data_IF_489861764488
#
_entry.id   IF_489861764488
#
_cell.length_a   1.000
_cell.length_b   1.000
_cell.length_c   1.000
_cell.angle_alpha   90.00
_cell.angle_beta   90.00
_cell.angle_gamma   90.00
#
_symmetry.space_group_name_H-M   'P 1'
#
loop_
_entity.id
_entity.type
_entity.pdbx_description
1 polymer ?
#
# COMPACT_ATOMS: atom_id res chain seq x y z
N UNK A 1 2.25 10.20 -7.12
CA UNK A 1 3.41 10.05 -6.16
C UNK A 1 3.54 9.27 -5.09
N UNK A 2 3.76 8.11 -4.90
CA UNK A 2 3.33 6.94 -3.90
C UNK A 2 4.29 7.44 -2.29
N UNK A 3 3.43 6.99 -1.70
CA UNK A 3 4.14 7.27 -0.03
C UNK A 3 5.93 6.52 0.44
N UNK A 4 5.78 5.17 -0.40
CA UNK A 4 7.02 4.71 -0.51
C UNK A 4 8.09 5.54 -1.56
N UNK A 5 8.11 6.23 -2.76
CA UNK A 5 8.79 7.05 -3.27
C UNK A 5 9.31 8.19 -2.82
N UNK A 6 7.82 8.70 -2.09
CA UNK A 6 8.69 9.79 -1.29
C UNK A 6 9.19 9.82 -0.69
N UNK A 7 9.12 8.84 0.54
CA UNK A 7 10.58 8.18 1.89
C UNK A 7 11.70 8.17 1.13
N UNK A 8 11.75 7.18 0.49
CA UNK A 8 12.60 6.74 -0.94
C UNK A 8 13.84 7.93 -1.29
N UNK A 9 13.08 9.31 -1.83
CA UNK A 9 13.34 10.29 -2.34
C UNK A 9 13.90 11.11 -1.13
N UNK A 10 13.59 11.09 0.05
CA UNK A 10 14.12 11.90 1.17
C UNK A 10 15.12 11.39 1.79
N UNK A 11 15.46 10.49 1.45
CA UNK A 11 16.54 9.48 1.89
C UNK A 11 18.11 10.24 1.20
N UNK A 12 17.59 11.17 -0.25
CA UNK A 12 18.42 11.83 -0.55
C UNK A 12 18.68 13.08 -0.68
N UNK A 13 17.93 13.66 0.57
CA UNK A 13 18.01 15.15 0.39
C UNK A 13 18.98 15.51 1.71
N UNK A 14 19.61 16.58 1.45
CA UNK A 14 20.58 16.74 3.03
C UNK A 14 19.30 16.77 4.13
N UNK A 15 19.80 17.07 5.18
CA UNK A 15 18.63 17.12 6.39
C UNK A 15 18.05 18.91 6.10
N UNK A 16 18.70 19.92 5.84
CA UNK A 16 18.37 21.04 5.90
C UNK A 16 16.52 21.23 5.03
N UNK A 17 16.53 20.33 4.02
CA UNK A 17 15.78 20.14 3.08
C UNK A 17 14.57 18.83 3.26
N UNK A 18 15.34 17.71 3.97
CA UNK A 18 14.85 16.22 4.69
C UNK A 18 13.19 17.19 5.23
N UNK A 19 13.62 17.72 6.29
CA UNK A 19 12.38 18.05 7.25
C UNK A 19 11.08 18.90 6.37
N UNK A 20 11.67 20.01 5.99
CA UNK A 20 10.94 20.47 4.88
C UNK A 20 9.99 20.09 4.01
N UNK A 21 10.71 18.80 3.00
CA UNK A 21 10.00 17.81 2.19
C UNK A 21 9.07 17.14 3.05
N UNK A 22 9.46 16.58 4.44
CA UNK A 22 8.71 15.68 5.41
C UNK A 22 7.66 16.58 5.77
N UNK A 23 7.69 17.66 6.10
CA UNK A 23 6.31 18.62 6.11
C UNK A 23 5.14 18.48 5.22
N UNK A 24 5.47 18.17 3.94
CA UNK A 24 4.70 18.65 2.82
C UNK A 24 3.90 17.17 2.41
N UNK A 25 4.89 16.36 3.33
CA UNK A 25 4.01 15.19 2.72
C UNK A 25 2.19 14.84 3.01
N UNK A 26 1.34 15.27 3.32
CA UNK A 26 0.08 15.43 3.35
C UNK A 26 0.01 15.51 2.05
N UNK A 27 0.44 16.75 1.42
CA UNK A 27 0.23 17.02 -0.04
C UNK A 27 0.46 16.11 -1.34
N UNK A 28 1.26 15.36 -1.21
CA UNK A 28 1.35 14.74 -2.39
C UNK A 28 0.62 13.29 -2.50
N UNK A 29 -0.70 13.48 -1.44
CA UNK A 29 -1.64 12.02 -2.00
C UNK A 29 -2.68 12.95 -2.60
N UNK A 30 -3.37 12.19 -4.12
CA UNK A 30 -4.12 13.02 -4.96
C UNK A 30 -4.57 13.36 -3.95
N UNK A 31 -5.53 14.48 -4.80
CA UNK A 31 -6.24 15.62 -4.31
C UNK A 31 -7.04 16.17 -5.92
N UNK A 32 -8.53 16.82 -5.86
CA UNK A 32 -9.09 17.79 -6.19
C UNK A 32 -8.74 19.45 -6.41
N UNK A 33 -8.48 19.52 -5.09
CA UNK A 33 -8.04 20.92 -5.01
C UNK A 33 -6.66 21.54 -5.93
N UNK A 34 -6.80 22.66 -6.83
CA UNK A 34 -6.08 23.36 -7.66
C UNK A 34 -4.53 23.48 -6.58
N UNK A 35 -4.72 24.19 -5.55
CA UNK A 35 -3.53 24.63 -4.55
C UNK A 35 -3.23 23.44 -3.91
N UNK A 36 -3.86 22.42 -3.54
CA UNK A 36 -3.22 21.17 -3.15
C UNK A 36 -2.57 20.41 -4.21
N UNK A 37 -2.87 20.66 -5.96
CA UNK A 37 -2.06 19.91 -6.40
C UNK A 37 -0.77 20.83 -6.75
N UNK A 38 -0.67 21.93 -7.09
CA UNK A 38 0.33 22.99 -6.94
C UNK A 38 1.51 22.61 -5.93
N UNK A 39 1.02 22.68 -4.85
CA UNK A 39 1.97 22.10 -3.50
C UNK A 39 2.40 20.82 -4.45
N UNK A 40 1.70 19.81 -4.70
CA UNK A 40 2.39 18.33 -4.75
C UNK A 40 3.43 18.17 -5.86
N UNK A 41 3.02 19.25 -6.97
CA UNK A 41 3.66 19.35 -8.01
C UNK A 41 4.96 20.11 -8.10
N UNK A 42 5.02 20.79 -7.21
CA UNK A 42 6.07 21.28 -6.53
C UNK A 42 7.02 20.68 -5.76
N UNK A 43 6.54 19.90 -5.10
CA UNK A 43 7.33 18.56 -3.90
C UNK A 43 8.05 17.41 -5.34
N UNK A 44 6.97 17.34 -5.84
CA UNK A 44 7.51 15.95 -7.03
C UNK A 44 8.42 16.45 -7.95
N UNK A 45 8.42 17.95 -8.54
CA UNK A 45 9.75 18.01 -8.95
C UNK A 45 10.91 18.13 -8.51
N UNK A 46 10.74 19.06 -7.06
CA UNK A 46 12.18 18.83 -5.90
C UNK A 46 12.13 17.82 -5.98
N UNK A 47 11.61 16.97 -5.40
CA UNK A 47 12.00 15.42 -5.47
C UNK A 47 12.80 14.81 -6.44
N UNK A 48 12.60 15.31 -7.69
CA UNK A 48 13.24 14.44 -8.88
C UNK A 48 14.10 15.10 -9.26
N UNK A 49 14.49 16.45 -9.07
CA UNK A 49 15.92 17.37 -9.30
C UNK A 49 17.27 16.69 -7.74
N UNK A 50 16.30 16.29 -6.96
CA UNK A 50 17.81 15.61 -5.87
C UNK A 50 18.03 14.84 -6.49
N UNK A 51 17.41 13.92 -7.09
CA UNK A 51 17.34 12.68 -7.78
C UNK A 51 18.53 12.77 -9.09
N UNK A 52 18.86 13.99 -9.51
CA UNK A 52 19.67 14.48 -11.02
C UNK A 52 20.59 15.51 -9.87
N UNK A 53 21.07 15.60 -8.47
CA UNK A 53 21.95 15.90 -8.02
C UNK A 53 21.33 18.02 -8.07
N UNK A 54 20.34 18.13 -8.51
CA UNK A 54 20.02 19.73 -8.60
C UNK A 54 19.16 20.05 -7.50
N UNK A 55 20.26 20.17 -6.25
CA UNK A 55 19.89 20.77 -4.85
C UNK A 55 19.49 22.31 -4.85
N UNK A 56 20.04 23.28 -5.43
CA UNK A 56 19.70 24.42 -5.63
C UNK A 56 18.05 23.70 -6.10
N UNK A 57 17.78 23.78 -7.25
CA UNK A 57 16.74 23.76 -7.71
C UNK A 57 15.78 22.44 -6.78
N UNK A 58 15.92 21.78 -6.21
CA UNK A 58 15.00 21.27 -5.53
C UNK A 58 14.76 22.52 -4.29
N UNK A 59 15.75 23.18 -3.82
CA UNK A 59 15.56 24.09 -2.37
C UNK A 59 14.11 25.12 -3.14
N UNK A 60 14.15 25.77 -4.18
CA UNK A 60 13.78 26.99 -4.36
C UNK A 60 12.09 26.45 -4.54
N UNK A 61 12.21 25.00 -4.75
CA UNK A 61 10.80 24.11 -5.57
C UNK A 61 10.12 23.88 -4.34
N UNK A 62 11.16 23.44 -3.14
CA UNK A 62 10.61 23.23 -1.47
C UNK A 62 9.91 24.94 -1.44
N UNK A 63 10.48 25.58 -1.38
CA UNK A 63 10.42 27.07 -0.85
C UNK A 63 9.19 27.40 -1.90
N UNK A 64 8.83 27.55 -2.99
CA UNK A 64 7.49 27.34 -3.99
C UNK A 64 6.36 26.65 -2.62
N UNK A 65 6.35 25.24 -2.36
CA UNK A 65 5.22 24.40 -2.15
C UNK A 65 5.02 24.85 -0.45
N UNK A 66 6.07 24.98 0.23
CA UNK A 66 6.06 25.76 1.32
C UNK A 66 5.25 26.84 1.86
N UNK A 67 5.16 28.06 0.62
CA UNK A 67 4.62 29.19 0.37
C UNK A 67 3.42 29.03 0.13
N UNK A 68 2.88 28.28 -0.81
CA UNK A 68 1.54 27.78 -1.57
C UNK A 68 0.98 27.36 -0.25
N UNK A 69 1.38 26.13 0.65
CA UNK A 69 0.79 25.39 1.66
C UNK A 69 0.53 26.25 2.45
N UNK A 70 1.13 27.28 2.73
CA UNK A 70 0.98 28.61 4.04
C UNK A 70 0.03 28.81 3.91
N UNK A 71 -0.69 29.64 2.29
CA UNK A 71 -1.58 30.55 1.50
C UNK A 71 -2.54 29.50 2.01
N UNK A 72 -2.61 28.44 1.62
CA UNK A 72 -3.78 27.01 1.50
C UNK A 72 -3.83 26.72 3.05
N UNK A 73 -3.18 27.33 3.91
CA UNK A 73 -3.75 26.71 5.60
C UNK A 73 -3.46 25.06 5.90
N UNK A 74 -4.13 24.51 5.44
CA UNK A 74 -4.62 23.06 5.73
C UNK A 74 -4.94 21.89 4.47
N UNK A 75 -4.25 20.87 4.19
CA UNK A 75 -4.34 20.17 2.76
C UNK A 75 -5.58 19.50 3.09
N UNK A 76 -6.80 19.72 1.80
CA UNK A 76 -7.81 19.38 1.44
C UNK A 76 -7.77 17.82 1.66
N UNK A 77 -9.25 17.41 2.07
CA UNK A 77 -9.01 15.73 2.17
C UNK A 77 -8.61 15.26 1.07
N UNK A 78 -7.72 14.20 0.87
CA UNK A 78 -7.12 13.41 -0.29
C UNK A 78 -9.00 12.79 -1.28
N UNK A 79 -8.46 12.77 -2.03
CA UNK A 79 -9.41 12.23 -3.45
C UNK A 79 -9.35 10.77 -2.59
N UNK A 80 -11.15 10.24 -2.79
CA UNK A 80 -11.24 8.80 -2.62
C UNK A 80 -10.77 8.46 -3.47
N UNK A 81 -9.52 6.69 -2.74
CA UNK A 81 -8.87 5.97 -3.45
C UNK A 81 -10.37 4.51 -4.25
N UNK A 82 -10.32 4.52 -5.05
CA UNK A 82 -11.23 3.34 -5.69
C UNK A 82 -10.67 1.98 -5.34
N UNK A 83 -11.32 1.10 -4.60
CA UNK A 83 -11.67 0.07 -3.58
C UNK A 83 -10.59 0.24 -2.45
N UNK A 84 -10.49 1.35 -1.95
CA UNK A 84 -10.40 1.43 -0.78
C UNK A 84 -11.13 2.28 0.05
N UNK A 85 -11.57 1.79 1.80
CA UNK A 85 -11.88 2.47 2.93
C UNK A 85 -11.52 2.11 4.04
N UNK A 86 -12.11 2.70 5.24
CA UNK A 86 -12.28 2.79 6.53
C UNK A 86 -13.45 2.44 7.38
N UNK A 87 -13.44 1.47 8.10
CA UNK A 87 -14.43 1.39 9.33
C UNK A 87 -14.22 2.22 10.28
N UNK A 88 -14.71 3.62 10.26
CA UNK A 88 -14.39 4.67 11.13
C UNK A 88 -14.29 4.44 13.08
N UNK A 89 -15.43 3.39 13.42
CA UNK A 89 -15.01 3.55 14.89
C UNK A 89 -14.34 2.26 15.47
N UNK A 90 -13.14 2.12 14.71
CA UNK A 90 -12.30 1.02 14.41
C UNK A 90 -11.08 1.78 14.70
N UNK A 91 -10.74 3.04 13.86
CA UNK A 91 -9.87 4.07 13.79
C UNK A 91 -8.96 4.30 14.93
N UNK A 92 -9.38 4.47 16.05
CA UNK A 92 -8.71 4.80 17.13
C UNK A 92 -8.44 3.74 18.50
N UNK A 93 -8.36 2.44 17.61
CA UNK A 93 -8.24 1.29 18.43
C UNK A 93 -7.05 1.31 18.70
N UNK A 94 -6.73 1.20 19.88
CA UNK A 94 -5.09 1.07 21.20
C UNK A 94 -4.07 -0.04 20.75
N UNK A 95 -4.72 -0.99 20.35
CA UNK A 95 -4.47 -2.77 19.91
C UNK A 95 -3.39 -2.99 19.33
N UNK A 96 -2.24 -3.35 18.72
CA UNK A 96 -1.22 -3.88 18.11
C UNK A 96 -1.90 -3.98 16.81
N UNK A 97 -1.33 -3.48 15.58
CA UNK A 97 -1.77 -3.51 14.32
C UNK A 97 -1.65 -5.04 13.87
N UNK A 98 -2.58 -5.51 13.86
CA UNK A 98 -2.97 -6.59 12.87
C UNK A 98 -3.61 -6.79 11.85
N UNK A 99 -3.27 -7.19 10.45
CA UNK A 99 -3.91 -6.49 9.19
C UNK A 99 -4.01 -8.66 8.38
N UNK A 100 -4.49 -8.63 7.84
CA UNK A 100 -4.90 -9.85 6.59
C UNK A 100 -4.50 -9.65 5.38
N UNK A 101 -4.26 -10.57 4.63
CA UNK A 101 -4.06 -10.24 2.88
C UNK A 101 -4.58 -11.41 2.41
N UNK A 102 -5.38 -11.33 1.28
CA UNK A 102 -5.32 -12.43 0.34
C UNK A 102 -5.42 -12.06 -0.90
N UNK A 103 -5.40 -13.10 -2.37
CA UNK A 103 -5.32 -12.83 -3.33
C UNK A 103 -6.13 -14.25 -4.26
N UNK A 104 -7.12 -13.94 -5.09
CA UNK A 104 -8.12 -14.73 -5.46
C UNK A 104 -8.30 -14.83 -7.26
N UNK A 105 -7.27 -15.88 -7.57
CA UNK A 105 -7.91 -15.89 -9.29
C UNK A 105 -8.99 -17.07 -9.72
N UNK A 106 -9.54 -16.40 -11.00
CA UNK A 106 -10.35 -17.72 -11.73
C UNK A 106 -10.33 -17.06 -13.10
N UNK A 107 -9.62 -18.19 -13.66
CA UNK A 107 -9.84 -18.11 -15.09
C UNK A 107 -8.51 -16.91 -15.55
N UNK A 108 -9.53 -15.75 -16.47
CA UNK A 108 -8.21 -14.23 -16.44
C UNK A 108 -8.67 -13.34 -15.31
N UNK A 109 -9.33 -13.51 -14.64
CA UNK A 109 -9.81 -12.50 -13.55
C UNK A 109 -9.04 -12.79 -11.76
N UNK A 110 -8.21 -11.78 -11.52
CA UNK A 110 -7.16 -11.43 -10.26
C UNK A 110 -7.97 -10.88 -9.67
N UNK A 111 -7.88 -11.04 -8.21
CA UNK A 111 -8.39 -9.80 -7.10
C UNK A 111 -7.49 -9.94 -6.22
N UNK A 112 -7.36 -8.61 -5.17
CA UNK A 112 -6.29 -8.96 -4.09
C UNK A 112 -6.94 -8.05 -3.23
N UNK A 113 -6.90 -8.09 -1.57
CA UNK A 113 -7.90 -7.63 -0.55
C UNK A 113 -6.81 -7.62 0.21
N UNK A 114 -7.37 -6.87 1.16
CA UNK A 114 -6.97 -6.87 2.57
C UNK A 114 -7.61 -6.44 3.37
N UNK A 115 -7.89 -6.52 5.08
CA UNK A 115 -8.22 -5.68 5.99
C UNK A 115 -7.29 -5.55 7.16
N UNK A 116 -7.23 -4.72 7.85
CA UNK A 116 -6.54 -4.03 9.18
C UNK A 116 -7.89 -3.98 10.31
N UNK A 117 -6.99 -4.15 11.74
CA UNK A 117 -7.69 -4.21 12.78
C UNK A 117 -8.14 -2.62 13.28
N UNK A 118 -8.19 -1.59 12.67
CA UNK A 118 -7.86 -0.59 12.78
C UNK A 118 -9.08 -0.11 11.96
N UNK A 119 -9.44 -0.55 11.03
CA UNK A 119 -10.74 -0.40 10.33
C UNK A 119 -10.59 -0.77 8.61
N UNK A 120 -9.03 -0.53 8.37
CA UNK A 120 -8.81 0.52 6.91
C UNK A 120 -9.00 -0.93 6.21
N UNK A 121 -9.67 -0.72 5.07
CA UNK A 121 -9.27 -2.64 4.01
C UNK A 121 -9.18 -1.75 2.49
N UNK A 122 -9.07 -2.96 1.75
CA UNK A 122 -8.78 -2.31 0.64
C UNK A 122 -9.35 -3.52 -0.39
N UNK A 123 -9.82 -3.52 -1.53
CA UNK A 123 -9.76 -4.47 -2.41
C UNK A 123 -9.66 -4.33 -4.07
N UNK A 124 -8.86 -4.77 -4.95
CA UNK A 124 -8.29 -4.44 -6.17
C UNK A 124 -8.61 -5.64 -7.03
N UNK A 125 -9.28 -5.46 -7.99
CA UNK A 125 -9.61 -6.09 -9.21
C UNK A 125 -7.94 -6.01 -10.44
N UNK A 126 -7.75 -7.11 -10.76
CA UNK A 126 -6.87 -7.26 -12.27
C UNK A 126 -7.62 -8.28 -13.36
N UNK A 127 -7.20 -7.70 -14.41
CA UNK A 127 -7.26 -8.65 -15.59
C UNK A 127 -5.90 -8.64 -16.27
N UNK A 128 -5.07 -9.64 -16.15
CA UNK A 128 -3.76 -9.78 -17.17
C UNK A 128 -3.95 -9.39 -18.25
N UNK A 129 -3.20 -8.57 -18.79
CA UNK A 129 -2.85 -8.38 -20.35
C UNK A 129 -2.33 -9.05 -21.26
N UNK A 130 -1.83 -8.81 -22.48
CA UNK A 130 -0.73 -9.85 -23.30
C UNK A 130 0.53 -9.76 -22.56
N UNK A 131 1.14 -8.07 -22.23
CA UNK A 131 2.52 -8.63 -21.78
C UNK A 131 2.71 -8.52 -19.89
N UNK A 132 1.82 -9.37 -19.53
CA UNK A 132 1.82 -9.61 -17.88
C UNK A 132 2.62 -9.49 -17.13
N UNK A 133 3.34 -8.67 -16.49
CA UNK A 133 4.72 -8.69 -15.73
C UNK A 133 4.73 -9.99 -14.41
N UNK A 134 4.05 -10.49 -14.25
CA UNK A 134 3.52 -11.32 -13.11
C UNK A 134 4.27 -13.13 -13.69
N UNK A 135 4.03 -13.21 -14.62
CA UNK A 135 4.78 -14.58 -15.45
C UNK A 135 4.00 -15.27 -14.91
N UNK A 136 4.69 -16.70 -14.52
CA UNK A 136 4.23 -17.91 -14.01
C UNK A 136 3.60 -18.16 -13.09
N UNK A 137 4.06 -17.54 -11.97
CA UNK A 137 4.12 -17.44 -10.18
C UNK A 137 2.59 -16.30 -9.91
N UNK A 138 2.04 -16.64 -10.79
CA UNK A 138 0.74 -15.37 -11.11
C UNK A 138 -0.06 -15.25 -9.70
N UNK A 139 -0.35 -16.57 -8.81
CA UNK A 139 -0.65 -16.31 -7.41
C UNK A 139 0.04 -15.85 -6.41
N UNK A 140 1.18 -16.35 -6.43
CA UNK A 140 2.34 -15.80 -5.65
C UNK A 140 2.64 -14.09 -5.55
N UNK A 141 2.87 -14.33 -6.58
CA UNK A 141 2.84 -12.39 -7.38
C UNK A 141 1.72 -11.78 -6.68
N UNK A 142 0.38 -12.32 -7.02
CA UNK A 142 -0.84 -11.58 -6.31
C UNK A 142 -0.92 -11.43 -4.50
N UNK A 143 -0.33 -12.24 -3.72
CA UNK A 143 -0.32 -12.73 -3.04
C UNK A 143 0.78 -11.45 -2.37
N UNK A 144 1.67 -11.60 -2.43
CA UNK A 144 2.82 -10.30 -2.16
C UNK A 144 2.51 -9.11 -2.99
N UNK A 145 1.67 -9.13 -3.68
CA UNK A 145 1.11 -7.48 -4.06
C UNK A 145 0.06 -6.92 -3.47
N UNK A 146 -0.68 -8.18 -2.61
CA UNK A 146 -1.47 -8.16 -1.96
C UNK A 146 -1.30 -7.40 -0.61
N UNK A 147 0.14 -7.88 -0.11
CA UNK A 147 1.05 -6.84 0.96
C UNK A 147 1.36 -5.62 0.48
N UNK A 148 1.72 -5.69 -0.38
CA UNK A 148 2.09 -4.07 -1.15
C UNK A 148 0.74 -3.22 -0.98
N UNK A 149 -0.33 -3.54 -1.67
CA UNK A 149 -1.50 -3.08 -1.40
C UNK A 149 -1.75 -2.69 -0.04
N UNK A 150 -2.02 -3.60 0.56
CA UNK A 150 -2.31 -3.01 1.97
C UNK A 150 -1.06 -1.86 3.08
N UNK A 151 0.38 -1.93 2.82
CA UNK A 151 1.02 -1.40 3.49
C UNK A 151 0.78 -0.03 2.59
N UNK A 152 0.67 0.32 1.40
CA UNK A 152 0.27 1.70 0.38
C UNK A 152 -1.12 2.01 1.18
N UNK A 153 -1.32 1.45 1.94
CA UNK A 153 -3.09 2.19 2.81
C UNK A 153 -2.65 3.25 3.48
N UNK A 154 -1.49 3.25 4.22
CA UNK A 154 -0.29 3.56 4.92
C UNK A 154 0.63 4.69 4.13
N UNK A 155 1.01 6.41 5.08
CA UNK A 155 1.95 6.71 4.78
C UNK A 155 3.46 6.07 4.89
N UNK A 156 3.72 5.34 6.20
CA UNK A 156 4.27 4.43 6.46
C UNK A 156 3.75 3.46 7.49
N UNK A 157 4.28 1.80 6.99
CA UNK A 157 3.17 1.18 7.77
C UNK A 157 3.64 1.44 9.33
N UNK A 158 2.42 0.94 10.02
CA UNK A 158 3.00 1.23 11.64
C UNK A 158 3.89 0.17 12.06
N UNK A 159 4.76 0.66 13.18
CA UNK A 159 5.25 0.26 13.71
C UNK A 159 5.10 -1.10 14.56
N UNK A 160 6.05 -2.19 14.48
CA UNK A 160 5.18 -3.44 15.23
C UNK A 160 4.27 -4.28 14.67
N UNK A 161 3.29 -3.44 13.06
CA UNK A 161 2.78 -4.58 12.45
C UNK A 161 3.02 -5.81 12.63
N UNK A 162 1.56 -6.46 12.26
CA UNK A 162 1.26 -7.84 12.49
C UNK A 162 0.84 -8.03 11.11
N UNK A 163 1.22 -9.07 9.85
CA UNK A 163 0.55 -9.01 8.67
C UNK A 163 0.40 -10.51 8.45
N UNK A 164 -0.83 -10.95 8.74
CA UNK A 164 -1.07 -12.80 8.11
C UNK A 164 -1.17 -12.41 6.48
N UNK A 165 -0.35 -13.76 6.64
CA UNK A 165 -0.78 -14.39 5.40
C UNK A 165 -0.66 -15.96 4.98
N UNK A 166 -1.76 -16.49 3.74
CA UNK A 166 -2.02 -17.79 4.15
C UNK A 166 -1.37 -18.57 2.82
N UNK A 167 -0.33 -18.11 2.58
CA UNK A 167 0.47 -18.56 1.00
C UNK A 167 1.82 -18.38 2.02
N UNK A 168 1.84 -19.84 2.38
CA UNK A 168 3.20 -20.37 2.61
C UNK A 168 4.83 -19.81 2.01
N UNK A 169 4.42 -19.57 0.22
CA UNK A 169 5.53 -19.39 -0.21
C UNK A 169 5.55 -18.04 -0.30
N UNK A 170 4.71 -17.20 -0.30
CA UNK A 170 4.49 -15.42 -0.40
C UNK A 170 5.51 -15.35 1.03
N UNK A 171 5.07 -15.81 2.40
CA UNK A 171 5.74 -16.08 3.90
C UNK A 171 7.65 -16.15 3.43
N UNK A 172 7.60 -16.93 2.58
CA UNK A 172 9.31 -17.22 2.71
C UNK A 172 9.97 -16.14 1.74
N UNK A 173 9.14 -15.62 1.15
CA UNK A 173 9.97 -14.47 -0.09
C UNK A 173 9.99 -12.90 1.06
N UNK A 174 8.61 -12.87 2.06
CA UNK A 174 8.62 -11.70 2.47
C UNK A 174 9.89 -11.74 4.20
N UNK A 175 9.78 -13.19 4.69
CA UNK A 175 11.07 -13.64 5.50
C UNK A 175 12.50 -13.41 4.72
N UNK A 176 12.67 -13.54 3.55
CA UNK A 176 13.90 -13.69 2.81
C UNK A 176 13.85 -12.00 2.60
N UNK A 177 13.13 -11.35 2.39
CA UNK A 177 13.82 -9.76 1.61
C UNK A 177 13.52 -9.26 3.60
N UNK A 178 13.15 -9.38 4.46
CA UNK A 178 13.65 -9.37 5.70
C UNK A 178 14.69 -9.33 5.97
N UNK A 179 15.58 -10.41 5.94
CA UNK A 179 16.85 -11.01 5.86
C UNK A 179 17.98 -10.29 5.27
N UNK A 180 17.30 -9.42 4.09
CA UNK A 180 18.03 -8.82 3.13
C UNK A 180 18.37 -9.18 1.83
N UNK A 181 18.04 -10.56 1.31
CA UNK A 181 18.04 -11.13 -0.12
C UNK A 181 16.80 -10.10 -0.90
N UNK A 182 16.90 -8.79 -1.23
CA UNK A 182 16.28 -8.29 -2.19
C UNK A 182 15.94 -8.46 -3.38
N UNK A 183 17.05 -9.17 -3.85
CA UNK A 183 17.11 -9.65 -5.21
C UNK A 183 16.09 -10.92 -5.15
N UNK A 184 16.11 -11.48 -4.52
CA UNK A 184 15.26 -13.43 -4.81
C UNK A 184 13.90 -12.84 -5.01
N UNK A 185 13.21 -13.27 -6.20
CA UNK A 185 12.41 -12.83 -6.54
C UNK A 185 11.63 -14.11 -7.54
N UNK A 186 10.04 -14.10 -7.48
CA UNK A 186 9.63 -15.66 -8.16
C UNK A 186 9.73 -15.47 -9.49
N UNK A 187 9.78 -16.96 -9.25
CA UNK A 187 10.51 -17.20 -10.56
C UNK A 187 9.13 -16.64 -11.93
N UNK A 188 10.08 -15.88 -13.16
CA UNK A 188 9.39 -15.33 -14.12
C UNK A 188 8.82 -13.66 -13.87
N UNK A 189 9.14 -13.24 -13.02
CA UNK A 189 8.84 -11.87 -12.41
C UNK A 189 9.90 -11.07 -13.14
N UNK A 190 8.88 -9.93 -13.75
CA UNK A 190 9.44 -9.17 -14.53
C UNK A 190 9.73 -8.13 -14.23
N UNK A 191 11.21 -7.53 -14.10
CA UNK A 191 12.32 -6.99 -13.62
C UNK A 191 11.96 -5.17 -14.42
N UNK A 192 11.76 -5.25 -15.58
CA UNK A 192 12.09 -3.97 -16.29
C UNK A 192 10.84 -2.80 -15.47
N UNK A 193 11.88 -1.64 -15.72
CA UNK A 193 11.16 -0.57 -15.14
C UNK A 193 9.36 -1.07 -15.66
N UNK A 194 8.73 -0.37 -14.66
CA UNK A 194 7.43 0.20 -14.83
C UNK A 194 7.38 1.41 -15.47
N UNK A 195 6.48 2.17 -15.83
CA UNK A 195 5.80 3.61 -16.66
C UNK A 195 6.72 4.42 -15.61
N UNK A 196 7.33 5.27 -16.53
CA UNK A 196 7.98 6.70 -16.16
C UNK A 196 9.18 6.35 -14.93
N UNK A 197 9.69 4.92 -15.33
CA UNK A 197 11.14 4.19 -15.08
C UNK A 197 10.67 3.57 -13.53
N UNK A 198 9.55 3.73 -13.05
CA UNK A 198 9.07 2.97 -11.36
C UNK A 198 10.00 1.86 -11.33
N UNK A 199 10.38 1.50 -10.36
CA UNK A 199 10.80 0.22 -9.78
C UNK A 199 9.39 -0.74 -9.70
N UNK A 200 9.93 -2.18 -10.47
CA UNK A 200 8.57 -2.97 -10.05
C UNK A 200 7.59 -3.30 -8.72
N UNK A 201 6.79 -3.98 -8.55
CA UNK A 201 6.36 -3.62 -7.10
C UNK A 201 6.70 -4.79 -6.20
N UNK A 202 7.79 -6.05 -6.88
CA UNK A 202 7.95 -6.73 -5.99
C UNK A 202 9.25 -5.97 -5.39
N UNK A 203 9.92 -5.52 -6.65
CA UNK A 203 11.22 -4.92 -5.71
C UNK A 203 11.12 -3.98 -4.83
N UNK A 204 10.12 -3.13 -5.28
CA UNK A 204 9.85 -1.93 -3.74
C UNK A 204 8.87 -2.85 -2.50
N UNK A 205 8.52 -3.69 -2.46
CA UNK A 205 8.22 -4.63 -1.61
C UNK A 205 9.22 -5.08 -0.94
N UNK A 206 10.07 -5.83 -1.99
CA UNK A 206 11.31 -6.82 -1.20
C UNK A 206 12.11 -5.44 -0.51
N UNK A 207 12.50 -4.05 -1.27
CA UNK A 207 13.42 -3.21 -0.41
C UNK A 207 12.31 -2.44 1.00
N UNK A 208 11.05 -1.99 0.89
CA UNK A 208 10.63 -2.02 2.20
C UNK A 208 10.63 -2.99 3.07
N UNK A 209 10.13 -4.46 2.87
CA UNK A 209 10.70 -5.02 3.89
C UNK A 209 11.95 -5.21 4.33
N UNK A 210 12.73 -5.01 4.03
CA UNK A 210 14.37 -5.54 4.18
C UNK A 210 14.70 -4.07 5.04
N UNK A 211 14.15 -2.73 4.71
CA UNK A 211 14.23 -1.78 6.13
C UNK A 211 12.97 -1.61 7.09
N UNK A 212 12.51 -2.59 7.30
CA UNK A 212 11.52 -2.93 8.11
C UNK A 212 11.30 -3.99 9.18
N UNK A 213 12.49 -4.45 9.81
CA UNK A 213 12.59 -5.71 10.69
C UNK A 213 12.05 -5.67 11.96
N UNK A 214 10.88 -4.35 12.12
CA UNK A 214 10.07 -4.29 13.00
C UNK A 214 8.28 -4.92 12.91
N UNK A 215 8.48 -5.00 11.18
CA UNK A 215 7.17 -6.21 10.92
C UNK A 215 7.23 -7.56 11.03
N UNK A 216 5.90 -7.80 11.46
CA UNK A 216 6.12 -9.56 11.59
C UNK A 216 5.29 -10.12 11.09
N UNK A 217 5.44 -11.10 10.23
CA UNK A 217 4.52 -12.24 8.75
C UNK A 217 4.59 -13.43 9.54
N UNK A 218 2.90 -13.64 9.64
CA UNK A 218 2.21 -14.93 10.42
C UNK A 218 1.94 -15.83 9.64
N UNK A 219 2.30 -16.82 9.45
CA UNK A 219 1.46 -18.11 8.63
C UNK A 219 0.33 -17.78 9.45
N UNK A 220 -1.18 -17.74 9.03
CA UNK A 220 -2.40 -18.10 9.12
C UNK A 220 -3.26 -19.21 8.17
N UNK A 221 -3.35 -20.57 8.84
CA UNK A 221 -4.25 -21.43 8.31
C UNK A 221 -4.88 -20.70 7.10
N UNK A 222 -5.59 -21.25 5.68
CA UNK A 222 -6.49 -21.12 5.20
C UNK A 222 -7.86 -21.84 5.46
N UNK A 223 -8.94 -21.06 5.68
CA UNK A 223 -9.98 -21.72 5.96
C UNK A 223 -10.04 -21.73 7.94
N UNK A 224 -9.23 -21.39 8.61
CA UNK A 224 -9.08 -21.58 9.66
C UNK A 224 -10.24 -20.63 10.92
N UNK A 225 -11.26 -19.80 10.11
CA UNK A 225 -12.31 -19.40 10.85
C UNK A 225 -11.52 -18.09 11.41
N UNK A 226 -10.44 -17.37 11.34
CA UNK A 226 -9.17 -16.44 11.28
C UNK A 226 -10.00 -15.31 10.98
N UNK A 227 -11.02 -14.21 11.43
CA UNK A 227 -11.77 -13.52 10.87
C UNK A 227 -11.14 -12.28 9.69
N UNK A 228 -9.90 -11.95 10.16
CA UNK A 228 -9.51 -10.91 9.41
C UNK A 228 -9.09 -11.41 8.43
N UNK A 229 -8.40 -13.03 8.37
CA UNK A 229 -8.21 -13.82 7.15
C UNK A 229 -9.32 -14.13 6.04
N UNK A 230 -10.33 -14.22 6.51
CA UNK A 230 -11.77 -14.75 6.29
C UNK A 230 -12.35 -13.24 5.17
N UNK A 231 -11.99 -12.34 6.04
CA UNK A 231 -12.12 -10.47 5.11
C UNK A 231 -11.35 -10.46 4.03
N UNK A 232 -10.41 -10.76 4.35
CA UNK A 232 -9.21 -10.50 3.12
C UNK A 232 -9.63 -11.61 1.86
N UNK A 233 -9.69 -12.78 2.52
CA UNK A 233 -10.32 -13.53 1.35
C UNK A 233 -11.36 -13.13 0.83
N UNK A 234 -12.53 -12.69 1.26
CA UNK A 234 -14.09 -12.00 1.05
C UNK A 234 -13.89 -11.38 -0.28
N UNK A 235 -12.71 -9.76 0.44
CA UNK A 235 -12.38 -9.14 -0.25
C UNK A 235 -11.38 -9.19 -2.04
N UNK A 236 -10.86 -10.30 -1.49
CA UNK A 236 -10.16 -10.87 -2.81
C UNK A 236 -11.09 -11.58 -3.85
N UNK A 237 -12.02 -12.40 -3.40
CA UNK A 237 -12.74 -12.90 -3.97
C UNK A 237 -13.86 -11.74 -4.63
N UNK A 238 -14.08 -10.78 -3.80
CA UNK A 238 -15.43 -9.70 -4.45
C UNK A 238 -14.59 -8.88 -5.48
N UNK A 239 -13.33 -8.75 -5.77
CA UNK A 239 -12.17 -8.09 -6.40
C UNK A 239 -12.27 -8.72 -8.12
N UNK A 240 -12.04 -9.92 -7.48
CA UNK A 240 -11.55 -10.93 -8.83
C UNK A 240 -13.82 -11.14 -9.42
N UNK A 241 -14.61 -10.84 -8.80
CA UNK A 241 -15.82 -11.40 -9.72
C UNK A 241 -16.32 -10.29 -10.16
N UNK A 242 -15.98 -8.60 -9.45
CA UNK A 242 -16.15 -7.29 -10.28
C UNK A 242 -15.08 -7.28 -11.46
N UNK A 243 -14.66 -8.25 -12.19
CA UNK A 243 -14.01 -7.97 -13.43
C UNK A 243 -14.65 -8.48 -14.11
N UNK A 244 -15.95 -9.59 -14.21
CA UNK A 244 -16.71 -10.26 -15.01
C UNK A 244 -18.11 -10.13 -14.71
N UNK A 245 -18.63 -9.31 -13.32
CA UNK A 245 -20.22 -9.08 -13.24
C UNK A 245 -20.25 -7.64 -12.53
N UNK A 246 -20.92 -6.71 -12.89
CA UNK A 246 -21.11 -5.53 -12.73
C UNK A 246 -21.79 -5.36 -11.02
N UNK A 247 -21.57 -4.81 -9.70
CA UNK A 247 -21.99 -4.93 -9.03
C UNK A 247 -21.64 -3.69 -8.18
N UNK A 248 -22.29 -3.43 -6.92
CA UNK A 248 -22.11 -2.27 -5.74
C UNK A 248 -20.76 -2.65 -4.68
N UNK A 249 -19.94 -2.79 -5.20
CA UNK A 249 -18.71 -3.91 -4.45
C UNK A 249 -18.22 -2.45 -3.32
N UNK A 250 -19.04 -1.60 -3.39
CA UNK A 250 -18.08 -0.58 -2.06
C UNK A 250 -18.79 -0.38 -0.95
N UNK A 251 -20.60 -0.51 -1.32
CA UNK A 251 -21.32 -0.50 0.15
C UNK A 251 -21.09 -2.38 0.43
N UNK A 252 -21.00 -3.38 0.02
CA UNK A 252 -20.92 -4.78 0.24
C UNK A 252 -19.07 -4.80 0.97
N UNK A 253 -18.87 -4.56 0.16
CA UNK A 253 -16.91 -4.53 0.86
C UNK A 253 -17.04 -4.15 2.38
N UNK A 254 -17.88 -2.66 2.37
CA UNK A 254 -17.77 -2.13 3.76
C UNK A 254 -18.59 -3.03 4.89
N UNK A 255 -19.96 -3.33 4.62
CA UNK A 255 -20.74 -3.90 5.44
C UNK A 255 -19.56 -5.11 5.44
N UNK A 256 -19.53 -6.09 4.55
CA UNK A 256 -18.55 -7.60 5.34
C UNK A 256 -17.35 -6.72 6.19
N UNK A 257 -16.70 -6.00 6.00
CA UNK A 257 -15.29 -5.49 6.67
C UNK A 257 -15.59 -5.29 7.89
N UNK A 258 -17.00 -4.72 7.99
CA UNK A 258 -17.81 -3.91 9.33
C UNK A 258 -17.88 -5.62 10.24
N UNK A 259 -18.93 -6.33 9.66
CA UNK A 259 -19.11 -7.25 10.28
C UNK A 259 -17.63 -8.59 11.12
N UNK A 260 -16.71 -8.72 10.15
CA UNK A 260 -15.40 -9.40 10.38
C UNK A 260 -14.75 -8.71 11.84
N UNK A 261 -14.59 -7.48 11.37
CA UNK A 261 -14.16 -6.63 12.31
C UNK A 261 -14.64 -6.71 13.72
N UNK A 262 -16.16 -6.45 13.75
CA UNK A 262 -16.93 -6.97 14.81
C UNK A 262 -16.55 -7.92 15.65
N UNK A 263 -16.18 -8.99 14.80
CA UNK A 263 -15.98 -10.25 15.77
C UNK A 263 -14.31 -10.27 16.00
N UNK A 264 -13.57 -9.89 14.91
CA UNK A 264 -12.32 -9.65 15.77
C UNK A 264 -12.04 -9.23 16.78
N UNK A 265 -12.93 -7.82 17.49
CA UNK A 265 -12.84 -7.38 18.29
C UNK A 265 -13.41 -7.12 19.03
N UNK A 266 -14.56 -8.42 19.12
CA UNK A 266 -15.01 -8.66 20.59
C UNK A 266 -14.51 -10.28 20.81
N UNK A 267 -13.38 -10.94 20.11
CA UNK A 267 -12.82 -12.18 20.53
C UNK A 267 -11.28 -11.52 20.98
N UNK A 268 -11.04 -10.88 21.41
CA UNK A 268 -9.70 -9.93 21.56
C UNK A 268 -9.77 -10.37 22.68
N UNK A 269 -8.64 -10.51 23.88
CA UNK A 269 -8.67 -10.76 25.34
C UNK A 269 -8.37 -8.85 25.87
N UNK A 270 -9.33 -8.16 27.17
CA UNK A 270 -9.22 -7.20 27.62
C UNK A 270 -8.25 -7.02 28.28
#
# INVERSE_FOLDING_TARGET
>A
MRPDEFLRALDLLPASLHDRALALRAYVKPRRCETCQAVADAVRVALTAVHYDELGSAAQLLDTAEQLATRHHHACRPEHQPGRGQVRRWAETSAPLIAATDASWKGRAGGIGYVASDGRYGLRSRRPGRVDPTGFSRVLVSELRAVEFLFTAYDTPPVGMTVLVDSLPALGYLHRWQGGETGAMPAGYDLRPRHAGMKPTLVRLAELVARRPDLTFTHVKAHAHHALNEAADSLAHMARRRVEEPFDVRARAHDLVEAFLRDWHVALPV
#
